data_IF_307397189900
#
_entry.id   IF_307397189900
#
_cell.length_a   1.000
_cell.length_b   1.000
_cell.length_c   1.000
_cell.angle_alpha   90.00
_cell.angle_beta   90.00
_cell.angle_gamma   90.00
#
_symmetry.space_group_name_H-M   'P 1'
#
loop_
_entity.id
_entity.type
_entity.pdbx_description
1 polymer ?
#
# COMPACT_ATOMS: atom_id res chain seq x y z
N UNK A 1 -9.01 -9.23 -20.50
CA UNK A 1 -8.94 -9.32 -19.24
C UNK A 1 -8.40 -8.28 -19.14
N UNK A 2 -9.05 -6.55 -19.94
CA UNK A 2 -9.05 -5.64 -18.93
C UNK A 2 -9.71 -5.23 -18.09
N UNK A 3 -11.03 -5.87 -17.82
CA UNK A 3 -11.86 -5.74 -16.58
C UNK A 3 -10.82 -5.74 -15.49
N UNK A 4 -10.27 -7.17 -15.30
CA UNK A 4 -9.78 -7.48 -13.76
C UNK A 4 -8.37 -6.18 -13.29
N UNK A 5 -7.66 -5.72 -14.57
CA UNK A 5 -6.99 -4.43 -14.78
C UNK A 5 -7.67 -3.24 -14.18
N UNK A 6 -8.80 -2.48 -14.58
CA UNK A 6 -9.30 -1.31 -14.37
C UNK A 6 -9.81 -1.40 -13.27
N UNK A 7 -10.27 -2.84 -12.21
CA UNK A 7 -10.59 -2.87 -11.24
C UNK A 7 -9.53 -3.25 -10.02
N UNK A 8 -8.53 -3.59 -10.60
CA UNK A 8 -7.50 -3.42 -9.53
C UNK A 8 -6.94 -2.07 -9.74
N UNK A 9 -6.62 -1.38 -10.43
CA UNK A 9 -6.07 -0.26 -10.85
C UNK A 9 -7.42 1.06 -10.02
N UNK A 10 -8.75 0.69 -9.82
CA UNK A 10 -9.88 1.23 -9.17
C UNK A 10 -9.46 1.12 -7.88
N UNK A 11 -9.36 0.25 -7.32
CA UNK A 11 -9.23 -0.60 -5.64
C UNK A 11 -7.86 -0.11 -5.37
N UNK A 12 -6.87 0.46 -6.18
CA UNK A 12 -5.59 1.08 -5.83
C UNK A 12 -5.65 2.72 -5.58
N UNK A 13 -6.09 3.05 -6.46
CA UNK A 13 -6.45 4.39 -6.49
C UNK A 13 -7.83 5.18 -5.46
N UNK A 14 -8.45 4.45 -5.09
CA UNK A 14 -9.63 4.33 -3.91
C UNK A 14 -9.01 4.47 -2.57
N UNK A 15 -8.08 3.52 -2.23
CA UNK A 15 -7.05 2.92 -1.06
C UNK A 15 -5.98 4.03 -1.09
N UNK A 16 -5.34 4.51 -2.22
CA UNK A 16 -4.58 5.37 -1.99
C UNK A 16 -4.92 6.73 -1.44
N UNK A 17 -6.22 7.42 -2.31
CA UNK A 17 -6.90 8.13 -1.97
C UNK A 17 -7.24 8.64 -0.50
N UNK A 18 -7.93 7.55 0.32
CA UNK A 18 -8.28 7.40 1.41
C UNK A 18 -7.44 7.29 2.23
N UNK A 19 -5.91 7.26 1.79
CA UNK A 19 -4.88 7.00 2.63
C UNK A 19 -4.16 8.31 2.84
N UNK A 20 -4.38 9.06 2.09
CA UNK A 20 -3.59 10.47 1.74
C UNK A 20 -4.83 11.53 2.05
N UNK A 21 -6.25 11.00 2.32
CA UNK A 21 -7.16 12.27 2.81
C UNK A 21 -6.94 11.89 4.23
N UNK A 22 -6.91 11.20 5.25
CA UNK A 22 -6.32 10.70 6.44
C UNK A 22 -4.91 10.95 7.14
N UNK A 23 -4.07 11.50 5.93
CA UNK A 23 -2.55 12.16 6.25
C UNK A 23 -2.92 13.41 6.38
N UNK A 24 -4.08 14.14 5.34
CA UNK A 24 -3.93 15.21 4.73
C UNK A 24 -5.11 16.12 5.79
N UNK A 25 -6.14 15.18 6.61
CA UNK A 25 -7.31 16.24 7.03
C UNK A 25 -6.71 16.68 8.32
N UNK A 26 -5.72 16.26 9.15
CA UNK A 26 -4.74 16.89 10.36
C UNK A 26 -4.54 18.15 10.07
N UNK A 27 -3.99 18.74 9.13
CA UNK A 27 -3.47 19.88 8.40
C UNK A 27 -2.34 19.88 7.86
N UNK A 28 -2.26 20.23 6.47
CA UNK A 28 -0.66 20.86 5.79
C UNK A 28 -0.58 21.74 5.77
N UNK A 29 0.20 22.89 6.56
CA UNK A 29 0.34 24.40 6.44
C UNK A 29 0.44 25.12 4.65
N UNK A 30 1.03 24.43 3.73
CA UNK A 30 1.72 24.87 2.67
C UNK A 30 1.13 23.56 1.56
N UNK A 31 1.02 24.03 0.13
CA UNK A 31 1.24 23.70 -0.66
C UNK A 31 1.90 22.54 -1.20
N UNK A 32 3.26 22.89 -0.68
CA UNK A 32 4.56 21.82 -0.88
C UNK A 32 4.17 20.61 -0.05
N UNK A 33 4.02 20.78 1.30
CA UNK A 33 3.21 19.63 2.11
C UNK A 33 2.63 19.06 1.29
N UNK A 34 1.10 19.43 0.86
CA UNK A 34 0.77 18.48 0.34
C UNK A 34 0.45 18.01 -0.66
N UNK A 35 1.67 18.33 -1.69
CA UNK A 35 2.32 17.91 -2.60
C UNK A 35 2.98 16.42 -2.50
N UNK A 36 4.19 16.73 -1.42
CA UNK A 36 4.92 15.77 -0.51
C UNK A 36 4.22 14.83 -0.34
N UNK A 37 3.25 14.83 0.62
CA UNK A 37 2.11 14.51 1.04
C UNK A 37 1.38 13.07 0.31
N UNK A 38 0.83 13.72 -0.90
CA UNK A 38 0.22 12.83 -2.34
C UNK A 38 1.25 12.08 -2.41
N UNK A 39 2.63 12.27 -3.04
CA UNK A 39 3.38 11.48 -4.05
C UNK A 39 4.15 10.37 -3.14
N UNK A 40 4.06 10.79 -1.64
CA UNK A 40 4.48 9.66 -0.98
C UNK A 40 3.43 8.49 -0.16
N UNK A 41 2.10 9.64 -0.28
CA UNK A 41 0.86 8.41 0.03
C UNK A 41 0.38 7.63 -1.75
N UNK A 42 1.31 7.96 -2.49
CA UNK A 42 0.92 7.05 -3.64
C UNK A 42 1.99 5.94 -3.88
N UNK A 43 3.05 6.03 -3.32
CA UNK A 43 4.36 5.17 -3.26
C UNK A 43 4.37 3.91 -2.49
N UNK A 44 3.62 4.50 -1.12
CA UNK A 44 3.60 3.90 0.15
C UNK A 44 2.92 2.23 -0.03
N UNK A 45 1.71 2.23 -0.87
CA UNK A 45 0.96 1.01 -1.19
C UNK A 45 1.31 -0.17 -2.10
N UNK A 46 2.20 0.17 -3.37
CA UNK A 46 3.17 -0.61 -4.00
C UNK A 46 4.05 -1.20 -3.69
N UNK A 47 4.73 -0.15 -2.50
CA UNK A 47 5.74 -0.81 -2.44
C UNK A 47 6.00 -2.02 -0.45
N UNK A 48 4.33 -1.42 -0.04
CA UNK A 48 3.56 -2.45 1.37
C UNK A 48 3.67 -3.65 0.57
N UNK A 49 2.70 -3.69 -0.69
CA UNK A 49 2.27 -4.62 -1.50
C UNK A 49 3.55 -5.92 -1.84
N UNK A 50 4.24 -4.70 -2.32
CA UNK A 50 6.06 -5.46 -2.92
C UNK A 50 6.63 -6.37 -1.97
N UNK A 51 6.77 -5.56 -0.60
CA UNK A 51 7.47 -6.03 0.45
C UNK A 51 6.32 -7.65 0.96
N UNK A 52 4.69 -7.46 1.28
CA UNK A 52 4.36 -8.59 1.46
C UNK A 52 4.38 -9.83 0.21
N UNK A 53 4.73 -9.44 -0.45
CA UNK A 53 4.27 -10.38 -1.26
C UNK A 53 5.68 -10.98 -1.78
N UNK A 54 6.95 -10.31 -1.38
CA UNK A 54 7.92 -10.47 -1.45
C UNK A 54 8.94 -11.65 -0.04
N UNK A 55 8.11 -11.34 0.63
CA UNK A 55 8.21 -11.88 1.77
C UNK A 55 7.37 -13.42 1.69
N UNK A 56 5.89 -13.30 0.96
CA UNK A 56 5.46 -13.99 1.26
C UNK A 56 6.07 -15.38 0.41
N UNK A 57 6.62 -15.10 -0.89
CA UNK A 57 7.63 -15.60 -1.60
C UNK A 57 8.79 -16.35 -0.80
N UNK A 58 9.70 -15.43 -0.05
CA UNK A 58 10.52 -16.06 0.43
C UNK A 58 10.53 -17.11 1.69
N UNK A 59 9.05 -16.65 2.30
CA UNK A 59 8.90 -17.58 3.12
C UNK A 59 7.85 -18.49 2.86
N UNK A 60 7.46 -18.87 1.41
CA UNK A 60 6.73 -20.37 1.02
C UNK A 60 7.10 -21.61 1.71
N UNK A 61 8.27 -21.93 1.76
CA UNK A 61 9.02 -23.26 2.37
C UNK A 61 8.88 -22.89 3.89
N UNK A 62 8.78 -21.92 4.85
CA UNK A 62 8.76 -21.84 5.87
C UNK A 62 7.72 -22.96 6.39
N UNK A 63 8.55 -23.97 6.99
CA UNK A 63 7.23 -24.96 7.83
C UNK A 63 6.91 -24.32 9.17
N UNK A 64 5.62 -23.85 9.59
CA UNK A 64 5.03 -24.04 11.00
C UNK A 64 6.82 -24.75 11.83
N UNK A 65 6.83 -23.68 12.82
CA UNK A 65 7.68 -23.95 13.98
C UNK A 65 6.77 -24.82 14.63
N UNK A 66 7.26 -26.32 14.32
CA UNK A 66 6.37 -27.00 15.13
C UNK A 66 6.37 -26.56 16.84
N UNK A 67 5.15 -26.80 17.32
CA UNK A 67 5.29 -26.40 18.51
C UNK A 67 5.74 -27.45 19.78
N UNK A 68 6.69 -26.79 20.07
CA UNK A 68 7.29 -28.12 21.14
C UNK A 68 6.57 -28.51 22.58
N UNK A 69 5.87 -29.46 22.63
CA UNK A 69 5.48 -30.26 23.83
C UNK A 69 6.46 -29.76 24.64
#
# INVERSE_FOLDING_TARGET
RPRLSALAAALWAAATAEFAWARIAPGPRTRDEVTTMIATSAVIPPLAAWHWLAGQVRHRAARPRGDGR
#
